data_IF_839150022607
#
_entry.id   IF_839150022607
#
_cell.length_a   1.000
_cell.length_b   1.000
_cell.length_c   1.000
_cell.angle_alpha   90.00
_cell.angle_beta   90.00
_cell.angle_gamma   90.00
#
_symmetry.space_group_name_H-M   'P 1'
#
loop_
_entity.id
_entity.type
_entity.pdbx_description
1 polymer ?
#
# COMPACT_ATOMS: atom_id res chain seq x y z
N UNK A 1 28.73 14.54 -3.89
CA UNK A 1 27.87 15.59 -4.17
C UNK A 1 27.70 15.74 -2.22
N UNK A 2 27.46 17.15 -2.29
CA UNK A 2 26.69 17.09 -0.65
C UNK A 2 27.42 19.02 -0.95
N UNK A 3 26.00 19.97 -0.20
CA UNK A 3 26.49 21.24 -0.13
C UNK A 3 27.16 21.07 1.34
N UNK A 4 28.04 22.65 1.50
CA UNK A 4 28.64 22.11 2.50
C UNK A 4 27.82 22.85 3.53
N UNK A 5 26.44 23.56 2.94
CA UNK A 5 25.74 24.59 3.93
C UNK A 5 24.65 23.98 4.54
N UNK A 6 24.45 23.92 5.93
CA UNK A 6 23.60 22.86 6.63
C UNK A 6 21.80 24.32 6.46
N UNK A 7 21.27 23.39 5.90
CA UNK A 7 19.65 23.72 5.90
C UNK A 7 18.90 23.50 6.78
N UNK A 8 18.24 24.96 7.24
CA UNK A 8 17.46 24.57 8.27
C UNK A 8 16.12 23.90 7.51
N UNK A 9 15.19 22.63 8.13
CA UNK A 9 14.29 22.02 7.77
C UNK A 9 13.27 21.83 8.60
N UNK A 10 11.98 22.17 8.11
CA UNK A 10 10.70 21.76 8.80
C UNK A 10 9.87 20.94 8.27
N UNK A 11 9.77 19.74 8.48
CA UNK A 11 9.13 18.26 8.09
C UNK A 11 8.71 17.02 8.84
N UNK A 12 7.60 16.95 8.09
CA UNK A 12 6.98 15.48 8.62
C UNK A 12 7.36 14.24 7.53
N UNK A 13 8.02 12.92 8.32
CA UNK A 13 8.74 12.34 7.55
C UNK A 13 7.83 10.92 7.93
N UNK A 14 7.47 10.51 6.59
CA UNK A 14 6.68 8.95 6.69
C UNK A 14 7.46 7.85 5.45
N UNK A 15 7.94 6.75 6.56
CA UNK A 15 8.23 5.74 5.58
C UNK A 15 7.59 4.44 5.65
N UNK A 16 7.90 3.59 4.59
CA UNK A 16 7.13 2.30 4.50
C UNK A 16 8.18 0.93 3.68
N UNK A 17 7.82 0.11 4.13
CA UNK A 17 8.29 -1.00 3.94
C UNK A 17 7.83 -2.16 3.62
N UNK A 18 8.34 -3.02 2.96
CA UNK A 18 7.75 -4.24 3.14
C UNK A 18 8.82 -5.58 3.33
N UNK A 19 10.12 -5.19 3.98
CA UNK A 19 11.19 -5.71 4.50
C UNK A 19 10.82 -6.34 6.12
N UNK A 20 11.04 -7.08 6.48
CA UNK A 20 11.62 -7.42 8.25
C UNK A 20 12.63 -6.36 8.68
N UNK A 21 12.25 -5.11 8.66
CA UNK A 21 13.61 -4.31 9.94
C UNK A 21 13.85 -4.87 10.53
N UNK A 22 13.73 -5.97 11.91
CA UNK A 22 14.32 -6.18 12.75
C UNK A 22 15.40 -7.57 11.93
N UNK A 23 14.69 -8.53 10.95
CA UNK A 23 15.70 -9.32 10.36
C UNK A 23 16.89 -8.18 9.84
N UNK A 24 16.35 -7.17 9.49
CA UNK A 24 17.46 -6.38 8.41
C UNK A 24 18.07 -5.84 9.85
N UNK A 25 18.08 -5.49 10.65
CA UNK A 25 18.98 -4.98 11.69
C UNK A 25 19.86 -5.59 12.33
N UNK A 26 19.39 -7.33 12.88
CA UNK A 26 20.30 -8.19 12.95
C UNK A 26 20.98 -8.48 11.76
N UNK A 27 21.11 -8.29 10.93
CA UNK A 27 21.86 -9.23 9.64
C UNK A 27 23.04 -7.55 9.61
N UNK A 28 22.93 -6.86 10.15
CA UNK A 28 23.57 -5.25 9.99
C UNK A 28 23.24 -4.62 8.45
N UNK A 29 22.11 -4.73 8.07
CA UNK A 29 21.85 -4.28 6.89
C UNK A 29 20.71 -2.78 6.97
N UNK A 30 20.41 -2.67 8.27
CA UNK A 30 20.14 -1.21 8.90
C UNK A 30 20.17 -0.94 10.30
N UNK A 31 20.37 0.20 10.42
CA UNK A 31 20.66 1.06 11.16
C UNK A 31 19.85 0.81 12.42
N UNK A 32 19.62 0.42 13.48
CA UNK A 32 19.13 0.71 14.82
C UNK A 32 18.84 1.79 15.06
N UNK A 33 19.48 2.40 15.51
CA UNK A 33 19.27 4.17 15.59
C UNK A 33 18.02 4.81 15.00
N UNK A 34 18.29 4.89 13.62
CA UNK A 34 17.19 5.38 12.60
C UNK A 34 15.77 4.57 12.57
N UNK A 35 16.00 2.89 12.87
CA UNK A 35 14.52 2.38 13.09
C UNK A 35 13.60 2.50 14.00
N UNK A 36 14.80 3.11 15.88
CA UNK A 36 13.83 3.29 16.80
C UNK A 36 13.37 4.83 16.21
N UNK A 37 13.91 5.86 15.77
CA UNK A 37 13.21 6.93 15.26
C UNK A 37 12.19 6.99 14.24
N UNK A 38 12.13 6.40 13.30
CA UNK A 38 11.13 6.11 12.46
C UNK A 38 9.88 5.79 12.94
N UNK A 39 10.00 4.36 13.57
CA UNK A 39 9.21 3.49 14.27
C UNK A 39 8.70 3.85 15.77
N UNK A 40 8.46 4.53 15.96
CA UNK A 40 7.67 5.69 17.17
C UNK A 40 6.28 5.76 16.97
N UNK A 41 5.55 5.10 15.86
CA UNK A 41 4.29 5.14 15.39
C UNK A 41 4.23 4.12 14.06
N UNK A 42 3.68 3.05 14.24
CA UNK A 42 3.65 1.97 13.18
C UNK A 42 2.38 1.54 12.78
N UNK A 43 2.13 1.75 11.62
CA UNK A 43 0.38 1.25 10.69
C UNK A 43 1.07 -0.32 10.34
N UNK A 44 0.43 -1.12 10.62
CA UNK A 44 0.87 -2.40 10.03
C UNK A 44 -0.74 -2.58 9.03
N UNK A 45 -0.66 -2.31 7.77
CA UNK A 45 -1.48 -2.75 6.53
C UNK A 45 -1.26 -4.40 6.36
N UNK A 46 -2.41 -5.17 6.82
CA UNK A 46 -2.50 -6.39 6.60
C UNK A 46 -2.65 -6.28 5.09
N UNK A 47 -2.51 -7.68 4.01
CA UNK A 47 -2.96 -8.14 2.98
C UNK A 47 -4.50 -8.14 2.90
N UNK A 48 -4.67 -7.94 1.56
CA UNK A 48 -5.71 -7.89 0.81
C UNK A 48 -7.00 -8.90 1.44
N UNK A 49 -6.37 -9.93 1.85
CA UNK A 49 -6.68 -11.65 1.63
C UNK A 49 -7.68 -11.43 3.60
N UNK A 50 -6.61 -10.31 4.08
CA UNK A 50 -7.12 -10.54 5.58
C UNK A 50 -8.12 -9.33 5.91
N UNK A 51 -8.52 -8.55 4.80
CA UNK A 51 -9.90 -7.56 4.78
C UNK A 51 -10.58 -7.50 3.72
N UNK A 52 -10.82 -9.11 3.23
CA UNK A 52 -11.77 -9.08 1.99
C UNK A 52 -13.28 -8.40 2.00
N UNK A 53 -13.50 -7.86 3.06
CA UNK A 53 -14.70 -6.96 3.17
C UNK A 53 -14.66 -5.57 2.10
N UNK A 54 -13.25 -5.01 2.22
CA UNK A 54 -12.51 -3.63 1.23
C UNK A 54 -12.80 -4.12 -0.24
N UNK A 55 -12.59 -5.49 -0.42
CA UNK A 55 -12.50 -5.74 -1.92
C UNK A 55 -13.65 -5.25 -3.06
N UNK A 56 -15.10 -5.34 -2.58
CA UNK A 56 -15.51 -4.36 -3.33
C UNK A 56 -15.71 -3.19 -3.70
N UNK A 57 -15.50 -1.97 -2.40
CA UNK A 57 -15.58 -0.83 -2.56
C UNK A 57 -14.56 -0.73 -3.54
N UNK A 58 -13.37 -1.56 -3.31
CA UNK A 58 -11.80 -1.30 -4.29
C UNK A 58 -12.19 -1.25 -5.95
N UNK A 59 -12.84 -2.48 -5.96
CA UNK A 59 -13.11 -2.78 -7.56
C UNK A 59 -14.24 -1.71 -8.20
N UNK A 60 -15.42 -1.79 -7.00
CA UNK A 60 -16.26 -0.23 -7.16
C UNK A 60 -15.18 1.06 -8.12
N UNK A 61 -14.28 1.60 -7.14
CA UNK A 61 -13.71 2.67 -6.87
C UNK A 61 -12.30 2.37 -8.78
N UNK A 62 -12.32 1.28 -8.35
CA UNK A 62 -11.22 0.95 -10.06
C UNK A 62 -12.37 0.96 -11.56
N UNK A 63 -13.27 0.56 -10.88
CA UNK A 63 -13.80 0.60 -12.32
C UNK A 63 -14.73 1.77 -12.68
N UNK A 64 -14.81 3.18 -11.55
CA UNK A 64 -15.20 4.45 -11.78
C UNK A 64 -13.87 5.13 -12.46
N UNK A 65 -12.63 5.17 -11.82
CA UNK A 65 -11.24 5.46 -12.21
C UNK A 65 -11.20 4.85 -14.08
N UNK A 66 -11.67 3.95 -14.30
CA UNK A 66 -10.93 2.97 -15.14
C UNK A 66 -12.29 3.91 -16.50
N UNK A 67 -13.01 3.46 -16.19
CA UNK A 67 -14.68 4.38 -17.02
C UNK A 67 -14.29 5.74 -17.33
N UNK A 68 -13.72 6.45 -16.70
CA UNK A 68 -13.52 7.75 -16.93
C UNK A 68 -12.27 8.20 -17.56
N UNK A 69 -11.54 7.85 -17.13
CA UNK A 69 -9.93 7.01 -17.92
C UNK A 69 -9.75 6.76 -19.53
N UNK A 70 -10.83 5.97 -19.82
CA UNK A 70 -10.88 5.15 -21.11
C UNK A 70 -12.29 5.28 -21.72
N UNK A 71 -13.06 6.69 -21.41
CA UNK A 71 -14.29 6.95 -21.81
C UNK A 71 -15.42 6.06 -22.17
N UNK A 72 -15.33 5.18 -21.02
CA UNK A 72 -16.42 4.10 -21.22
C UNK A 72 -17.59 4.47 -20.75
N UNK A 73 -18.47 5.41 -20.36
CA UNK A 73 -19.49 5.82 -19.41
C UNK A 73 -20.71 4.27 -19.37
N UNK A 74 -20.69 3.42 -20.54
CA UNK A 74 -21.68 2.86 -20.18
C UNK A 74 -21.92 1.84 -19.31
N UNK A 75 -20.97 1.33 -19.14
CA UNK A 75 -20.16 0.46 -17.72
C UNK A 75 -20.10 0.90 -16.20
N UNK A 76 -21.60 0.68 -15.87
CA UNK A 76 -21.84 1.76 -14.87
C UNK A 76 -21.54 0.82 -12.98
N UNK A 77 -21.37 -0.65 -13.24
CA UNK A 77 -21.27 -1.42 -12.06
C UNK A 77 -20.91 -3.04 -12.36
N UNK A 78 -19.44 -3.45 -11.68
CA UNK A 78 -19.53 -4.95 -11.61
C UNK A 78 -21.13 -5.89 -11.32
N UNK A 79 -21.50 -7.04 -11.85
CA UNK A 79 -22.13 -7.90 -11.58
C UNK A 79 -21.73 -8.45 -9.78
N UNK A 80 -22.98 -8.76 -9.24
CA UNK A 80 -22.98 -9.31 -8.10
C UNK A 80 -22.23 -10.74 -8.13
N UNK A 81 -21.83 -11.76 -9.16
CA UNK A 81 -20.90 -12.70 -9.02
C UNK A 81 -19.56 -12.02 -9.46
N UNK A 82 -19.30 -11.06 -9.96
CA UNK A 82 -18.12 -10.86 -10.47
C UNK A 82 -17.68 -10.21 -9.04
N UNK A 83 -18.49 -9.76 -8.17
CA UNK A 83 -17.67 -9.18 -6.89
C UNK A 83 -17.68 -10.00 -5.49
N UNK A 84 -18.41 -11.39 -6.09
CA UNK A 84 -18.24 -12.86 -5.40
C UNK A 84 -17.02 -13.64 -6.01
N UNK A 85 -17.08 -13.35 -7.12
CA UNK A 85 -15.75 -14.40 -7.12
C UNK A 85 -13.70 -13.22 -7.14
N UNK A 86 -14.10 -11.96 -7.29
CA UNK A 86 -13.00 -11.19 -6.48
C UNK A 86 -12.69 -11.37 -5.09
N UNK A 87 -13.91 -11.61 -4.15
CA UNK A 87 -13.92 -11.67 -2.93
C UNK A 87 -13.30 -13.24 -2.40
N UNK A 88 -13.56 -13.72 -3.29
CA UNK A 88 -12.76 -15.55 -3.61
C UNK A 88 -11.59 -15.55 -3.83
N UNK A 89 -10.73 -14.96 -4.67
CA UNK A 89 -9.75 -14.44 -5.00
C UNK A 89 -8.49 -14.20 -3.71
N UNK A 90 -7.07 -15.03 -3.68
CA UNK A 90 -6.34 -15.05 -3.09
C UNK A 90 -5.22 -13.83 -3.07
N UNK A 91 -5.18 -13.04 -3.63
CA UNK A 91 -4.50 -11.83 -3.34
C UNK A 91 -3.11 -12.23 -3.10
N UNK A 92 -2.15 -12.88 -3.39
CA UNK A 92 -1.20 -13.35 -2.86
C UNK A 92 -0.10 -12.49 -3.31
N UNK A 93 -0.04 -12.05 -4.50
CA UNK A 93 1.00 -11.80 -5.78
C UNK A 93 1.51 -10.14 -5.43
N UNK A 94 0.17 -9.25 -5.41
CA UNK A 94 0.28 -7.79 -5.19
C UNK A 94 -0.54 -7.08 -4.80
N UNK A 95 -1.48 -8.22 -4.02
CA UNK A 95 -3.18 -7.35 -3.20
C UNK A 95 -3.91 -6.11 -4.19
N UNK A 96 -3.83 -5.05 -3.93
CA UNK A 96 -4.38 -4.20 -4.79
C UNK A 96 -4.16 -4.29 -6.04
N UNK A 97 -2.68 -4.32 -6.93
CA UNK A 97 -1.75 -3.95 -8.32
C UNK A 97 -2.13 -5.22 -8.75
N UNK A 98 -2.79 -6.31 -8.51
CA UNK A 98 -3.20 -7.73 -9.12
C UNK A 98 -4.52 -7.25 -9.76
#
# INVERSE_FOLDING_TARGET
>A
VGGCDEVSVDVRVVSATNRDLGAAIAGNRFRRDLYFRLADFVIRLPPLRERRGDIPQLADHFLDLYRRQFVRPHIDALGEGAKAWLRRCDWRANNVRE
#
